data_IF_213464299128
#
_entry.id   IF_213464299128
#
_cell.length_a   1.000
_cell.length_b   1.000
_cell.length_c   1.000
_cell.angle_alpha   90.00
_cell.angle_beta   90.00
_cell.angle_gamma   90.00
#
_symmetry.space_group_name_H-M   'P 1'
#
loop_
_entity.id
_entity.type
_entity.pdbx_description
1 polymer ?
#
# COMPACT_ATOMS: atom_id res chain seq x y z
N UNK A 1 -7.69 -4.33 7.65
CA UNK A 1 -6.76 -3.02 6.75
C UNK A 1 -5.94 -2.33 7.18
N UNK A 2 -4.86 -1.98 7.27
CA UNK A 2 -4.29 -1.30 7.43
C UNK A 2 -3.05 -0.54 6.24
N UNK A 3 -3.06 1.11 6.05
CA UNK A 3 -2.27 1.78 5.30
C UNK A 3 -0.95 2.59 6.00
N UNK A 4 -0.02 2.25 5.42
CA UNK A 4 1.26 2.96 6.38
C UNK A 4 2.22 4.02 5.03
N UNK A 5 2.99 4.77 5.70
CA UNK A 5 4.13 5.59 4.62
C UNK A 5 5.06 5.05 5.32
N UNK A 6 6.05 4.58 4.89
CA UNK A 6 7.37 4.34 5.70
C UNK A 6 7.63 5.84 6.25
N UNK A 7 9.04 5.36 7.10
CA UNK A 7 9.88 6.70 7.87
C UNK A 7 10.86 6.93 7.00
N UNK A 8 10.90 7.97 6.04
CA UNK A 8 12.00 8.66 5.14
C UNK A 8 12.39 9.19 6.50
N UNK A 9 13.69 8.61 6.86
CA UNK A 9 14.38 8.91 7.52
C UNK A 9 15.61 10.30 6.92
N UNK A 10 14.63 11.46 6.71
CA UNK A 10 14.84 12.34 5.75
C UNK A 10 15.67 13.29 6.69
N UNK A 11 17.22 13.33 6.12
CA UNK A 11 18.04 14.55 6.42
C UNK A 11 17.42 15.77 5.64
N UNK A 12 16.18 16.21 5.84
CA UNK A 12 15.82 16.91 5.21
C UNK A 12 14.85 17.84 5.99
N UNK A 13 15.60 18.86 6.11
CA UNK A 13 15.03 19.92 7.33
C UNK A 13 15.41 20.98 6.45
N UNK A 14 14.13 21.97 6.03
CA UNK A 14 14.30 23.60 4.81
C UNK A 14 14.08 22.91 3.92
N UNK A 15 13.03 23.09 3.42
CA UNK A 15 12.64 23.45 1.96
C UNK A 15 11.77 24.81 2.39
N UNK A 16 11.83 26.09 1.72
CA UNK A 16 10.95 26.77 1.65
C UNK A 16 9.51 26.57 0.71
N UNK A 17 8.92 27.65 1.36
CA UNK A 17 7.39 27.28 0.69
C UNK A 17 7.55 27.13 -1.41
N UNK A 18 7.35 26.16 -1.75
CA UNK A 18 7.15 26.45 -3.37
C UNK A 18 6.78 27.24 -4.31
N UNK A 19 7.07 28.53 -4.54
CA UNK A 19 6.07 29.06 -5.43
C UNK A 19 5.44 28.21 -6.84
N UNK A 20 4.28 28.81 -7.84
CA UNK A 20 3.86 28.52 -8.34
C UNK A 20 4.80 28.20 -9.84
N UNK A 21 4.42 26.55 -10.10
CA UNK A 21 5.31 26.76 -11.63
C UNK A 21 5.30 27.49 -12.75
N UNK A 22 6.01 27.96 -13.07
CA UNK A 22 6.06 28.72 -14.18
C UNK A 22 5.89 27.79 -15.48
N UNK A 23 5.54 28.36 -17.14
CA UNK A 23 5.33 27.80 -18.21
C UNK A 23 6.61 27.14 -17.88
N UNK A 24 6.89 25.81 -19.04
CA UNK A 24 7.88 25.10 -18.95
C UNK A 24 8.98 25.85 -20.27
N UNK A 25 10.15 25.94 -19.89
CA UNK A 25 10.89 26.54 -21.07
C UNK A 25 11.17 25.93 -21.96
N UNK A 26 11.07 25.90 -23.56
CA UNK A 26 11.66 25.23 -24.66
C UNK A 26 12.82 24.50 -24.44
N UNK A 27 13.74 24.51 -23.77
CA UNK A 27 14.40 23.46 -23.65
C UNK A 27 14.39 22.14 -22.48
N UNK A 28 12.60 22.00 -22.26
CA UNK A 28 12.31 21.17 -21.29
C UNK A 28 11.38 20.03 -22.35
N UNK A 29 11.15 20.60 -23.72
CA UNK A 29 10.68 19.46 -25.05
C UNK A 29 12.00 18.45 -25.61
N UNK A 30 12.72 18.01 -25.16
CA UNK A 30 13.39 16.61 -25.40
C UNK A 30 12.27 15.68 -24.74
N UNK A 31 11.68 15.34 -25.68
CA UNK A 31 10.51 14.18 -25.46
C UNK A 31 11.27 12.77 -25.26
N UNK A 32 11.57 12.70 -23.55
CA UNK A 32 11.88 11.47 -23.05
C UNK A 32 11.26 10.34 -23.49
N UNK A 33 11.61 9.70 -24.61
CA UNK A 33 11.25 8.29 -24.80
C UNK A 33 11.04 7.52 -23.82
N UNK A 34 9.81 7.38 -23.60
CA UNK A 34 8.95 6.52 -22.82
C UNK A 34 10.26 5.10 -22.57
N UNK A 35 11.00 4.77 -21.47
CA UNK A 35 11.55 3.52 -21.60
C UNK A 35 11.04 2.32 -20.88
N UNK A 36 10.70 1.06 -21.23
CA UNK A 36 10.65 -0.18 -20.65
C UNK A 36 10.98 0.48 -18.64
N UNK A 37 10.55 0.00 -17.82
CA UNK A 37 11.10 -0.02 -16.34
C UNK A 37 11.54 -1.17 -15.82
N UNK A 38 12.57 -1.48 -15.23
CA UNK A 38 13.71 -2.52 -15.40
C UNK A 38 13.70 -2.30 -13.81
N UNK A 39 12.80 -3.07 -13.12
CA UNK A 39 12.59 -3.21 -11.53
C UNK A 39 12.29 -5.15 -11.23
N UNK A 40 13.19 -5.45 -10.32
CA UNK A 40 12.49 -6.55 -9.37
C UNK A 40 10.75 -6.66 -10.07
N UNK A 41 9.94 -5.76 -9.73
CA UNK A 41 8.35 -5.46 -9.94
C UNK A 41 8.04 -5.86 -11.06
N UNK A 42 8.60 -6.10 -12.46
CA UNK A 42 8.37 -6.26 -13.83
C UNK A 42 8.35 -8.27 -13.88
N UNK A 43 7.38 -8.47 -13.19
CA UNK A 43 6.70 -9.88 -12.86
C UNK A 43 5.39 -10.40 -13.70
N UNK A 44 5.26 -11.41 -14.46
CA UNK A 44 3.66 -11.84 -14.49
C UNK A 44 3.92 -13.00 -13.15
N UNK A 45 2.19 -13.44 -13.48
CA UNK A 45 1.72 -14.58 -12.49
C UNK A 45 3.08 -15.88 -12.52
N UNK A 46 3.75 -16.16 -13.25
CA UNK A 46 4.28 -17.51 -13.49
C UNK A 46 5.53 -17.34 -12.84
N UNK A 47 6.04 -15.95 -13.25
CA UNK A 47 7.49 -15.41 -12.93
C UNK A 47 7.32 -15.34 -10.43
N UNK A 48 6.57 -14.24 -10.61
CA UNK A 48 6.26 -15.00 -8.71
C UNK A 48 6.32 -16.27 -8.34
N UNK A 49 5.36 -17.32 -8.67
CA UNK A 49 5.02 -18.86 -8.96
C UNK A 49 6.20 -19.48 -8.80
N UNK A 50 7.37 -19.25 -9.77
CA UNK A 50 8.38 -20.05 -9.80
C UNK A 50 9.50 -19.50 -9.05
N UNK A 51 9.42 -18.45 -8.57
CA UNK A 51 10.33 -17.26 -7.58
C UNK A 51 9.87 -18.06 -6.13
N UNK A 52 8.78 -17.97 -5.70
CA UNK A 52 8.17 -18.37 -4.40
C UNK A 52 8.63 -17.18 -3.80
N UNK A 53 9.11 -15.85 -4.07
CA UNK A 53 9.47 -15.12 -3.21
C UNK A 53 8.37 -14.02 -2.46
N UNK A 54 7.01 -14.01 -2.78
CA UNK A 54 6.22 -13.37 -2.34
C UNK A 54 5.50 -14.13 -1.67
N UNK A 55 6.10 -15.27 -0.83
CA UNK A 55 5.39 -16.37 0.55
C UNK A 55 6.88 -16.02 1.20
N UNK A 56 6.68 -15.94 2.38
CA UNK A 56 7.31 -16.19 3.79
C UNK A 56 6.78 -16.74 4.91
N UNK A 57 7.25 -18.34 4.85
CA UNK A 57 6.64 -19.43 6.27
C UNK A 57 7.32 -18.59 6.79
N UNK A 58 6.44 -18.29 8.51
CA UNK A 58 7.34 -17.79 9.76
C UNK A 58 7.96 -19.68 10.37
N UNK A 59 8.98 -19.45 10.85
CA UNK A 59 9.16 -20.84 11.65
C UNK A 59 8.76 -20.24 13.06
N UNK A 60 8.77 -21.62 14.13
CA UNK A 60 8.38 -21.90 15.28
C UNK A 60 8.96 -20.51 16.08
N UNK A 61 10.22 -20.68 15.60
CA UNK A 61 11.34 -19.56 17.03
C UNK A 61 11.10 -17.77 16.37
N UNK A 62 10.65 -17.62 14.98
CA UNK A 62 10.13 -16.60 14.76
C UNK A 62 8.64 -16.32 15.00
N UNK A 63 7.72 -17.27 15.22
CA UNK A 63 6.42 -17.18 15.84
C UNK A 63 6.74 -16.72 17.70
N UNK A 64 7.67 -17.78 18.11
CA UNK A 64 7.76 -17.54 19.66
C UNK A 64 8.71 -16.38 19.95
N UNK A 65 9.04 -15.47 18.85
CA UNK A 65 9.82 -13.98 18.96
C UNK A 65 8.61 -12.97 19.14
N UNK A 66 7.54 -12.79 17.74
CA UNK A 66 6.61 -12.78 17.77
C UNK A 66 5.60 -12.47 19.18
N UNK A 67 5.42 -13.90 19.98
CA UNK A 67 4.39 -13.95 20.39
C UNK A 67 4.96 -13.06 22.16
N UNK A 68 6.42 -13.24 22.83
CA UNK A 68 6.69 -12.65 23.28
C UNK A 68 6.91 -10.83 23.28
N UNK A 69 7.47 -10.70 22.19
CA UNK A 69 7.49 -9.04 22.49
C UNK A 69 6.11 -8.58 22.06
N UNK A 70 4.59 -9.49 21.54
CA UNK A 70 3.03 -9.10 21.95
C UNK A 70 2.95 -8.74 23.03
N UNK A 71 3.18 -10.07 24.30
CA UNK A 71 3.39 -9.84 25.77
C UNK A 71 3.69 -9.28 26.24
N UNK A 72 4.68 -8.92 26.12
CA UNK A 72 5.71 -7.57 26.73
C UNK A 72 4.45 -6.19 26.22
N UNK A 73 4.28 -5.78 25.05
CA UNK A 73 3.12 -4.98 24.73
C UNK A 73 1.77 -4.89 25.49
N UNK A 74 1.52 -5.61 25.57
CA UNK A 74 -0.17 -6.09 26.41
C UNK A 74 0.38 -5.80 27.75
N UNK A 75 1.08 -6.32 28.65
CA UNK A 75 1.88 -5.97 29.61
C UNK A 75 1.60 -4.56 30.24
N UNK A 76 1.91 -3.69 29.03
CA UNK A 76 2.82 -2.22 29.03
C UNK A 76 0.65 -1.69 29.06
N UNK A 77 -0.13 -2.23 28.52
CA UNK A 77 -1.21 -1.44 28.51
C UNK A 77 -1.51 0.14 28.05
N UNK A 78 -0.67 0.43 27.72
CA UNK A 78 -0.66 1.60 26.07
C UNK A 78 -1.89 1.47 25.25
N UNK A 79 -2.96 3.10 25.34
CA UNK A 79 -3.74 3.20 24.45
C UNK A 79 -2.65 2.36 22.77
N UNK A 80 -3.56 2.22 21.82
CA UNK A 80 -3.80 1.87 20.61
C UNK A 80 -2.78 2.83 19.85
N UNK A 81 -3.11 3.84 19.52
CA UNK A 81 -2.83 4.97 18.88
C UNK A 81 -1.14 5.62 19.89
N UNK A 82 -0.56 5.38 20.84
CA UNK A 82 0.41 5.57 21.41
C UNK A 82 1.73 5.22 21.44
N UNK A 83 1.22 3.52 20.96
CA UNK A 83 2.44 2.43 20.49
C UNK A 83 3.29 2.85 19.42
N UNK A 84 4.20 2.65 20.18
CA UNK A 84 5.51 2.79 18.95
C UNK A 84 6.22 1.45 19.22
N UNK A 85 7.18 1.03 18.13
CA UNK A 85 7.98 0.13 17.83
C UNK A 85 8.77 -0.35 19.03
N UNK A 86 9.30 0.49 20.08
CA UNK A 86 10.05 -0.12 20.85
C UNK A 86 9.10 -0.61 22.25
N UNK A 87 7.58 -0.81 22.24
CA UNK A 87 6.91 -1.47 22.50
C UNK A 87 6.72 -2.76 22.30
N UNK A 88 6.98 -3.13 21.21
CA UNK A 88 6.86 -4.53 21.07
C UNK A 88 7.92 -4.69 20.22
N UNK A 89 9.16 -5.25 21.25
CA UNK A 89 10.75 -6.01 21.14
C UNK A 89 10.18 -6.99 20.01
N UNK A 90 11.21 -7.12 18.80
CA UNK A 90 10.83 -8.27 18.44
C UNK A 90 11.91 -9.23 17.74
N UNK A 91 12.93 -9.71 18.68
CA UNK A 91 14.04 -10.14 18.81
C UNK A 91 14.56 -10.60 16.58
N UNK A 92 14.50 -11.71 16.52
CA UNK A 92 15.01 -12.30 15.45
C UNK A 92 13.75 -12.27 14.84
N UNK A 93 12.85 -11.81 15.03
CA UNK A 93 11.53 -11.45 14.02
C UNK A 93 11.91 -9.82 13.15
N UNK A 94 12.57 -9.18 13.88
CA UNK A 94 13.09 -8.07 13.25
C UNK A 94 13.72 -8.26 11.65
N UNK A 95 14.51 -9.25 11.85
CA UNK A 95 15.10 -9.43 10.08
C UNK A 95 13.66 -10.30 9.37
N UNK A 96 12.60 -10.38 9.76
CA UNK A 96 11.55 -10.68 8.90
C UNK A 96 11.18 -9.63 8.65
N UNK A 97 10.72 -8.22 9.60
CA UNK A 97 10.16 -7.46 8.95
C UNK A 97 10.84 -6.53 8.12
N UNK A 98 12.52 -6.68 8.30
CA UNK A 98 13.20 -6.12 7.80
C UNK A 98 13.17 -7.20 6.05
N UNK A 99 13.06 -8.02 5.90
CA UNK A 99 12.80 -8.55 4.43
C UNK A 99 12.24 -8.39 4.02
N UNK A 100 10.38 -8.36 4.40
CA UNK A 100 8.91 -7.80 4.14
C UNK A 100 9.57 -6.36 3.68
N UNK A 101 10.16 -5.35 4.43
CA UNK A 101 10.43 -4.39 3.99
C UNK A 101 10.86 -3.98 2.67
N UNK A 102 12.25 -4.85 2.35
CA UNK A 102 12.69 -4.40 0.97
C UNK A 102 11.89 -5.48 0.10
N UNK A 103 11.23 -6.42 0.16
CA UNK A 103 10.90 -7.04 -0.98
C UNK A 103 9.39 -5.84 -1.52
N UNK A 104 8.72 -5.12 -0.55
CA UNK A 104 8.16 -3.95 -0.34
C UNK A 104 8.39 -3.27 -1.60
N UNK A 105 10.07 -2.37 -1.75
CA UNK A 105 10.45 -1.71 -1.89
C UNK A 105 10.37 -1.52 -3.08
N UNK A 106 11.77 -2.30 -3.38
CA UNK A 106 12.75 -2.88 -3.97
C UNK A 106 12.98 -3.88 -4.98
N UNK A 107 11.90 -5.14 -3.99
CA UNK A 107 11.52 -6.20 -4.63
C UNK A 107 10.32 -6.38 -5.43
N UNK A 108 9.46 -7.43 -5.54
CA UNK A 108 8.14 -7.49 -6.20
C UNK A 108 7.22 -6.42 -5.97
N UNK A 109 6.93 -6.03 -4.69
CA UNK A 109 6.05 -5.14 -4.48
C UNK A 109 4.89 -6.08 -3.43
N UNK A 110 5.25 -6.97 -3.43
CA UNK A 110 4.71 -7.85 -2.35
C UNK A 110 5.07 -8.79 -1.47
N UNK A 111 4.63 -9.15 -0.30
CA UNK A 111 4.96 -9.77 0.87
C UNK A 111 3.45 -10.34 1.28
N UNK A 112 3.50 -11.82 1.41
CA UNK A 112 3.21 -13.11 2.34
C UNK A 112 3.98 -13.59 3.76
N UNK A 113 3.56 -12.86 4.99
CA UNK A 113 3.59 -13.65 5.72
C UNK A 113 3.09 -14.74 6.24
N UNK A 114 3.28 -16.05 5.85
CA UNK A 114 2.15 -17.04 6.62
C UNK A 114 2.98 -17.72 7.92
N UNK A 115 1.62 -18.03 8.69
CA UNK A 115 1.98 -18.66 10.20
C UNK A 115 1.75 -17.86 11.27
N UNK A 116 1.08 -16.10 11.01
CA UNK A 116 0.89 -15.58 12.34
C UNK A 116 -0.25 -16.56 12.60
N UNK A 117 0.28 -16.38 14.24
CA UNK A 117 -0.51 -17.42 15.02
C UNK A 117 -2.50 -16.06 15.64
N UNK A 118 -2.94 -15.86 14.66
CA UNK A 118 -4.25 -15.18 14.88
C UNK A 118 -5.33 -16.22 15.82
N UNK A 119 -5.20 -17.23 15.30
CA UNK A 119 -6.16 -18.36 15.95
C UNK A 119 -6.07 -18.05 17.28
N UNK A 120 -4.86 -18.27 17.85
CA UNK A 120 -4.46 -18.00 19.10
C UNK A 120 -5.17 -16.81 20.24
N UNK A 121 -5.49 -15.60 19.26
CA UNK A 121 -5.59 -14.33 19.65
C UNK A 121 -7.48 -13.82 19.67
N UNK A 122 -8.23 -13.26 20.63
CA UNK A 122 -9.17 -12.43 20.33
C UNK A 122 -9.00 -11.36 18.65
N UNK A 123 -9.84 -11.00 18.58
CA UNK A 123 -9.93 -10.54 17.48
C UNK A 123 -9.53 -9.09 17.71
N UNK A 124 -9.42 -8.23 18.77
CA UNK A 124 -9.40 -7.11 19.21
C UNK A 124 -7.94 -7.23 19.57
N UNK A 125 -6.74 -8.25 20.14
CA UNK A 125 -5.61 -8.84 19.98
C UNK A 125 -4.99 -9.26 18.88
N UNK A 126 -5.76 -9.80 17.78
CA UNK A 126 -5.19 -9.57 16.52
C UNK A 126 -5.25 -8.58 15.48
N UNK A 127 -6.07 -7.49 16.14
CA UNK A 127 -5.95 -6.38 15.58
C UNK A 127 -4.74 -5.02 16.34
N UNK A 128 -4.38 -5.28 17.79
CA UNK A 128 -3.45 -4.68 18.29
C UNK A 128 -2.08 -5.47 18.08
N UNK A 129 -1.51 -6.27 17.69
CA UNK A 129 -1.30 -7.38 17.29
C UNK A 129 -0.41 -6.70 15.67
N UNK A 130 -1.76 -6.38 14.70
CA UNK A 130 -1.14 -6.02 13.43
C UNK A 130 -1.08 -4.47 13.41
N UNK A 131 -1.71 -3.98 14.16
CA UNK A 131 -1.30 -2.58 15.08
C UNK A 131 0.49 -2.07 14.97
N UNK A 132 0.97 -3.30 16.09
CA UNK A 132 2.15 -2.92 16.10
C UNK A 132 2.92 -3.64 15.41
N UNK A 133 2.80 -4.54 14.42
CA UNK A 133 3.80 -4.65 13.49
C UNK A 133 3.77 -3.68 12.58
N UNK A 134 2.63 -3.42 12.40
CA UNK A 134 2.80 -1.98 11.27
C UNK A 134 3.60 -0.57 11.99
N UNK A 135 3.66 -0.59 12.74
CA UNK A 135 4.50 0.30 13.93
C UNK A 135 5.51 0.30 13.32
N UNK A 136 6.60 -0.86 12.57
CA UNK A 136 7.52 -1.62 12.51
C UNK A 136 8.12 -1.53 10.95
N UNK A 137 7.09 -1.11 10.76
CA UNK A 137 7.23 -1.03 9.05
C UNK A 137 6.78 0.34 8.33
N UNK A 138 6.17 1.31 9.41
CA UNK A 138 6.10 2.23 9.15
C UNK A 138 4.94 3.69 9.91
N UNK A 139 4.53 4.49 9.45
CA UNK A 139 3.47 5.13 9.91
C UNK A 139 2.23 5.00 9.32
N UNK A 140 1.08 4.65 10.35
CA UNK A 140 -0.41 4.53 9.79
C UNK A 140 -1.04 5.39 9.03
N UNK A 141 -1.79 5.60 7.82
CA UNK A 141 -2.63 6.71 7.74
C UNK A 141 -3.85 6.21 7.17
N UNK A 142 -4.62 7.57 7.74
CA UNK A 142 -6.02 7.89 7.35
C UNK A 142 -6.62 7.29 6.21
N UNK A 143 -7.63 6.31 6.31
CA UNK A 143 -8.25 5.80 5.16
C UNK A 143 -9.33 5.75 4.51
N UNK A 144 -9.97 7.32 4.92
CA UNK A 144 -10.97 7.85 4.50
C UNK A 144 -11.19 9.26 5.20
N UNK A 145 -12.69 10.11 5.16
CA UNK A 145 -12.86 10.96 5.71
C UNK A 145 -13.30 11.15 7.39
N UNK A 146 -13.49 9.69 7.53
CA UNK A 146 -13.64 9.63 9.23
C UNK A 146 -12.29 9.35 10.04
N UNK A 147 -11.25 9.50 9.47
CA UNK A 147 -10.34 9.15 9.86
C UNK A 147 -9.59 7.62 10.80
N UNK A 148 -9.94 6.97 10.31
CA UNK A 148 -9.80 5.73 10.65
C UNK A 148 -8.92 5.15 10.00
N UNK A 149 -7.91 4.07 11.01
CA UNK A 149 -6.19 3.93 10.50
C UNK A 149 -6.50 2.64 10.66
N UNK A 150 -7.64 1.68 10.92
CA UNK A 150 -7.43 0.28 10.69
C UNK A 150 -8.87 0.02 10.21
N UNK A 151 -9.14 -0.66 8.89
CA UNK A 151 -10.82 -1.39 8.56
C UNK A 151 -11.18 -2.49 8.49
N UNK A 152 -11.87 -3.06 9.08
CA UNK A 152 -12.45 -4.63 8.79
C UNK A 152 -13.03 -4.45 7.24
N UNK A 153 -12.28 -5.64 6.41
CA UNK A 153 -12.63 -6.17 5.28
C UNK A 153 -13.90 -7.07 5.19
N UNK A 154 -14.77 -7.22 4.98
CA UNK A 154 -15.95 -8.04 5.54
C UNK A 154 -17.01 -7.51 4.90
N UNK A 155 -18.41 -8.87 4.17
CA UNK A 155 -19.18 -8.26 3.92
C UNK A 155 -20.28 -8.06 5.13
N UNK A 156 -20.77 -6.81 4.88
CA UNK A 156 -21.32 -5.77 6.17
C UNK A 156 -22.49 -5.49 5.10
N UNK A 157 -22.77 -5.58 4.35
CA UNK A 157 -24.44 -4.99 3.69
C UNK A 157 -24.04 -4.08 2.39
N UNK A 158 -23.06 -3.75 2.82
CA UNK A 158 -22.88 -2.29 1.84
C UNK A 158 -22.89 -2.60 0.14
N UNK A 159 -23.22 -1.43 -0.45
CA UNK A 159 -23.48 -0.83 -1.86
C UNK A 159 -21.60 -0.63 -2.36
N UNK A 160 -20.97 -1.03 -3.17
CA UNK A 160 -19.92 -0.87 -3.82
C UNK A 160 -19.98 0.19 -5.31
N UNK A 161 -20.80 0.26 -6.01
CA UNK A 161 -21.41 1.02 -7.03
C UNK A 161 -22.30 2.35 -6.45
N UNK A 162 -22.64 2.06 -4.91
CA UNK A 162 -23.86 3.40 -5.03
C UNK A 162 -22.73 4.66 -4.68
N UNK A 163 -23.28 5.45 -4.50
CA UNK A 163 -23.11 6.96 -4.23
C UNK A 163 -22.53 6.96 -2.91
N UNK A 164 -20.65 7.20 -2.52
CA UNK A 164 -19.93 6.68 -1.94
C UNK A 164 -19.68 5.33 -0.72
N UNK A 165 -19.82 4.56 -1.69
CA UNK A 165 -19.70 2.84 -1.88
C UNK A 165 -18.23 2.75 -1.39
N UNK A 166 -17.89 1.79 -0.65
CA UNK A 166 -16.41 1.35 -0.74
C UNK A 166 -15.54 -0.07 -0.42
N UNK A 167 -15.16 -0.39 -1.04
CA UNK A 167 -15.50 -2.21 -1.30
C UNK A 167 -15.09 -2.66 -0.10
N UNK A 168 -14.56 -2.43 0.61
CA UNK A 168 -14.46 -3.36 2.22
C UNK A 168 -15.74 -3.64 2.64
N UNK A 169 -16.70 -2.92 2.66
CA UNK A 169 -17.93 -3.33 3.07
C UNK A 169 -18.82 -4.67 2.73
N UNK A 170 -18.39 -4.86 1.38
CA UNK A 170 -19.35 -5.64 0.62
C UNK A 170 -18.60 -7.13 -0.12
N UNK A 171 -19.35 -7.58 -0.47
CA UNK A 171 -19.06 -8.94 -1.38
C UNK A 171 -18.78 -8.73 -3.17
N UNK A 172 -19.01 -7.33 -3.45
CA UNK A 172 -18.59 -7.49 -4.53
C UNK A 172 -17.12 -7.20 -5.01
N UNK A 173 -16.68 -7.91 -6.30
CA UNK A 173 -15.91 -8.00 -7.31
C UNK A 173 -15.39 -7.19 -7.07
N UNK A 174 -13.93 -6.34 -6.67
CA UNK A 174 -13.19 -4.78 -6.76
C UNK A 174 -12.35 -5.06 -8.03
N UNK A 175 -12.75 -3.78 -8.72
CA UNK A 175 -11.79 -3.33 -9.56
C UNK A 175 -9.82 -3.13 -9.58
N UNK A 176 -9.46 -3.49 -10.45
CA UNK A 176 -7.65 -3.41 -9.68
C UNK A 176 -7.51 -1.80 -9.89
N UNK A 177 -6.74 -1.58 -7.99
CA UNK A 177 -6.57 0.05 -7.85
C UNK A 177 -5.33 0.14 -6.76
N UNK A 178 -4.63 0.73 -6.78
CA UNK A 178 -3.31 1.47 -6.09
C UNK A 178 -3.82 2.05 -4.85
N UNK A 179 -3.96 2.21 -3.82
CA UNK A 179 -4.03 3.03 -2.39
C UNK A 179 -3.40 4.31 -2.13
N UNK A 180 -3.84 4.99 -1.38
CA UNK A 180 -3.34 6.54 -1.60
C UNK A 180 -1.75 6.17 -0.45
N UNK A 181 -1.21 5.20 -0.42
CA UNK A 181 -0.04 4.89 0.53
C UNK A 181 0.73 3.88 -0.09
N UNK A 182 2.25 4.27 0.62
CA UNK A 182 3.44 3.07 0.15
C UNK A 182 3.23 1.48 -0.05
N UNK A 183 2.35 1.24 1.48
CA UNK A 183 2.24 0.41 2.00
C UNK A 183 1.19 -0.09 2.47
N UNK A 184 0.13 -1.27 1.65
CA UNK A 184 -1.45 -2.03 2.37
C UNK A 184 -1.01 -3.05 3.08
N UNK A 185 -1.17 -3.23 3.98
CA UNK A 185 -1.34 -4.31 5.09
C UNK A 185 -2.79 -5.12 5.15
N UNK A 186 -2.78 -6.29 5.11
CA UNK A 186 -4.01 -7.14 5.25
C UNK A 186 -3.99 -8.30 6.39
N UNK A 187 -4.58 -8.41 7.47
CA UNK A 187 -4.58 -9.47 8.15
C UNK A 187 -5.16 -10.35 8.16
N UNK A 188 -5.54 -11.30 7.83
CA UNK A 188 -6.86 -12.39 7.40
C UNK A 188 -6.62 -13.09 8.84
N UNK A 189 -7.83 -12.62 9.68
CA UNK A 189 -8.55 -13.67 11.00
C UNK A 189 -9.36 -14.64 10.83
N UNK A 190 -10.21 -14.50 9.21
CA UNK A 190 -11.15 -15.93 9.08
C UNK A 190 -10.92 -15.49 7.33
N UNK A 191 -10.75 -16.66 6.88
CA UNK A 191 -11.24 -17.09 5.08
C UNK A 191 -12.82 -16.79 5.31
N UNK A 192 -12.99 -16.30 4.03
CA UNK A 192 -14.56 -16.35 3.45
C UNK A 192 -14.51 -18.05 2.88
N UNK A 193 -15.85 -18.03 3.41
CA UNK A 193 -16.80 -19.73 2.85
C UNK A 193 -16.62 -19.63 1.50
N UNK A 194 -16.62 -19.08 0.62
CA UNK A 194 -16.46 -18.83 -0.75
C UNK A 194 -16.04 -17.42 -1.15
N UNK A 195 -15.39 -17.26 -2.54
CA UNK A 195 -14.80 -16.40 -3.47
C UNK A 195 -13.52 -15.68 -2.19
N UNK A 196 -13.75 -14.77 -2.39
CA UNK A 196 -12.94 -13.50 -1.51
C UNK A 196 -11.53 -13.73 -1.65
N UNK A 197 -11.12 -13.98 -3.15
CA UNK A 197 -9.95 -13.98 -3.56
C UNK A 197 -9.21 -12.95 -3.73
N UNK A 198 -7.88 -12.28 -3.21
CA UNK A 198 -6.70 -11.57 -3.50
C UNK A 198 -6.25 -11.30 -5.13
N UNK A 199 -6.76 -10.22 -5.84
CA UNK A 199 -6.04 -10.65 -7.17
C UNK A 199 -4.70 -9.22 -7.42
N UNK A 200 -3.55 -9.85 -7.94
CA UNK A 200 -2.63 -8.84 -8.16
C UNK A 200 -2.23 -8.71 -9.12
N UNK A 201 -1.94 -7.62 -9.59
CA UNK A 201 -0.65 -7.17 -10.92
C UNK A 201 0.09 -6.09 -10.46
N UNK A 202 1.12 -6.48 -11.49
CA UNK A 202 2.32 -5.39 -11.51
C UNK A 202 1.95 -4.40 -12.25
N UNK A 203 1.68 -2.99 -11.16
CA UNK A 203 1.62 -1.79 -12.37
C UNK A 203 3.16 -1.83 -13.40
N UNK A 204 4.34 -2.13 -13.04
CA UNK A 204 5.58 -1.73 -13.95
C UNK A 204 5.16 -3.04 -15.08
N UNK A 205 4.89 -4.35 -15.19
CA UNK A 205 4.63 -5.61 -16.17
C UNK A 205 3.49 -5.02 -16.64
N UNK A 206 2.75 -4.04 -16.41
CA UNK A 206 1.56 -3.51 -17.14
C UNK A 206 2.09 -2.32 -18.24
N UNK A 207 2.68 -1.58 -17.65
CA UNK A 207 3.54 -0.03 -18.29
C UNK A 207 3.84 -0.61 -19.25
N UNK A 208 5.41 -2.13 -18.89
CA UNK A 208 5.90 -2.44 -19.91
C UNK A 208 5.63 -3.31 -21.16
N UNK A 209 4.47 -4.01 -20.95
CA UNK A 209 3.18 -4.06 -22.17
C UNK A 209 2.69 -3.29 -22.60
N UNK A 210 1.97 -2.25 -21.94
CA UNK A 210 1.73 -1.47 -22.82
C UNK A 210 2.28 -0.38 -23.52
N UNK A 211 3.81 -0.25 -23.36
CA UNK A 211 4.67 0.27 -24.41
C UNK A 211 5.21 -0.18 -25.45
N UNK A 212 5.11 -1.80 -24.77
CA UNK A 212 5.45 -2.55 -26.31
C UNK A 212 4.15 -2.45 -27.30
N UNK A 213 3.22 -2.30 -26.86
CA UNK A 213 2.02 -2.62 -28.06
C UNK A 213 1.03 -1.50 -28.16
N UNK A 214 1.18 -0.81 -26.87
CA UNK A 214 0.51 0.72 -27.18
C UNK A 214 1.02 2.08 -26.51
N UNK A 215 1.87 2.38 -27.45
CA UNK A 215 3.39 3.65 -26.49
C UNK A 215 2.35 4.54 -26.76
N UNK A 216 1.44 4.86 -27.21
CA UNK A 216 0.52 6.14 -27.61
C UNK A 216 -0.08 6.06 -26.56
N UNK A 217 -0.76 5.08 -25.90
CA UNK A 217 -1.37 5.09 -24.48
C UNK A 217 -0.60 5.45 -23.31
N UNK A 218 0.58 4.76 -23.45
CA UNK A 218 1.62 4.82 -22.40
C UNK A 218 1.98 6.69 -21.94
N UNK A 219 1.91 7.36 -23.02
CA UNK A 219 2.13 8.51 -23.00
C UNK A 219 0.95 9.55 -22.17
N UNK A 220 -0.19 9.08 -22.80
CA UNK A 220 -0.94 9.40 -22.03
C UNK A 220 -1.66 9.33 -20.40
N UNK A 221 -0.72 8.44 -20.32
CA UNK A 221 -1.21 8.18 -18.86
C UNK A 221 0.28 8.76 -18.04
N UNK A 222 1.43 8.97 -18.62
CA UNK A 222 2.20 10.38 -17.72
C UNK A 222 1.75 11.63 -17.71
N UNK A 223 0.54 12.24 -18.39
CA UNK A 223 -0.14 13.32 -18.66
C UNK A 223 -1.12 13.46 -17.27
N UNK A 224 -1.57 14.28 -16.54
CA UNK A 224 -2.29 15.17 -15.51
C UNK A 224 -3.85 14.57 -16.03
N UNK A 225 -4.27 13.82 -15.20
CA UNK A 225 -5.91 13.38 -15.16
C UNK A 225 -6.17 14.11 -14.06
N UNK A 226 -8.03 14.37 -14.00
CA UNK A 226 -8.77 14.58 -12.96
C UNK A 226 -9.12 13.30 -12.17
N UNK A 227 -8.39 13.51 -10.70
CA UNK A 227 -8.78 12.75 -9.73
C UNK A 227 -9.64 12.96 -8.98
N UNK A 228 -10.84 12.89 -8.53
CA UNK A 228 -11.66 12.76 -7.50
C UNK A 228 -11.21 12.49 -6.14
N UNK A 229 -11.82 13.72 -4.92
CA UNK A 229 -11.58 14.14 -4.11
C UNK A 229 -12.10 13.23 -2.91
N UNK A 230 -13.08 12.56 -3.79
CA UNK A 230 -14.29 11.69 -2.99
C UNK A 230 -14.79 12.57 -1.74
N UNK A 231 -15.43 13.89 -1.86
CA UNK A 231 -15.96 14.56 -0.80
C UNK A 231 -15.14 14.54 0.43
N UNK A 232 -14.08 14.58 0.05
CA UNK A 232 -12.90 15.20 0.88
C UNK A 232 -11.99 16.34 0.86
N UNK A 233 -12.42 17.38 0.13
CA UNK A 233 -12.11 18.79 -0.81
C UNK A 233 -12.55 19.71 0.79
N UNK A 234 -11.60 20.18 1.05
CA UNK A 234 -11.77 21.34 1.80
C UNK A 234 -12.88 22.28 1.06
N UNK A 235 -13.73 23.18 1.88
CA UNK A 235 -14.47 24.25 1.31
C UNK A 235 -13.89 25.05 0.14
N UNK A 236 -12.45 25.15 0.49
CA UNK A 236 -12.04 26.00 -0.63
C UNK A 236 -11.11 25.22 -1.63
N UNK A 237 -11.11 24.52 -2.06
CA UNK A 237 -10.72 22.97 -2.58
C UNK A 237 -11.84 22.72 -3.64
N UNK A 238 -10.88 22.38 -4.91
CA UNK A 238 -12.08 21.60 -6.20
C UNK A 238 -12.18 20.23 -5.73
N UNK A 239 -13.34 19.65 -5.50
CA UNK A 239 -13.50 18.55 -6.06
C UNK A 239 -12.69 17.28 -6.54
N UNK A 240 -12.18 17.93 -7.52
CA UNK A 240 -10.60 16.79 -8.44
C UNK A 240 -9.50 17.47 -7.85
N UNK A 241 -8.19 17.03 -7.69
CA UNK A 241 -7.16 17.34 -8.55
C UNK A 241 -6.32 16.55 -9.42
N UNK A 242 -5.35 17.13 -10.07
CA UNK A 242 -4.46 16.92 -11.32
C UNK A 242 -3.14 15.78 -10.51
N UNK A 243 -3.47 14.63 -11.38
CA UNK A 243 -1.86 13.89 -11.14
C UNK A 243 -2.00 12.63 -12.18
N UNK A 244 -0.62 12.15 -12.72
CA UNK A 244 -0.63 11.29 -13.18
C UNK A 244 -0.84 9.97 -12.94
N UNK A 245 -0.97 9.27 -14.12
CA UNK A 245 -1.27 7.23 -13.31
C UNK A 245 -0.43 6.84 -13.59
N UNK A 246 1.24 7.26 -14.10
CA UNK A 246 2.53 6.78 -13.87
C UNK A 246 3.28 8.02 -14.08
N UNK A 247 4.27 7.87 -12.76
CA UNK A 247 5.45 8.77 -13.16
C UNK A 247 6.50 8.12 -12.83
N UNK A 248 7.82 8.81 -13.38
CA UNK A 248 8.89 8.42 -13.42
C UNK A 248 9.76 9.65 -12.61
N UNK A 249 10.33 9.63 -11.38
CA UNK A 249 11.33 10.74 -10.75
C UNK A 249 12.48 10.08 -10.51
N UNK A 250 14.05 10.55 -10.58
CA UNK A 250 14.77 9.90 -10.11
C UNK A 250 15.01 8.54 -10.68
N UNK A 251 14.85 8.29 -11.55
CA UNK A 251 14.47 6.32 -11.91
C UNK A 251 13.60 5.74 -11.05
N UNK A 252 12.93 5.91 -10.32
CA UNK A 252 11.49 5.58 -9.61
C UNK A 252 10.24 5.85 -10.32
N UNK A 253 9.57 4.88 -10.73
CA UNK A 253 8.69 4.48 -11.18
C UNK A 253 7.39 4.28 -9.91
N UNK A 254 6.42 5.22 -10.22
CA UNK A 254 4.92 5.24 -9.32
C UNK A 254 3.82 4.69 -10.15
N UNK A 255 2.65 4.43 -9.87
CA UNK A 255 1.32 4.22 -10.86
C UNK A 255 0.65 4.72 -9.47
N UNK A 256 -0.13 5.61 -9.95
CA UNK A 256 -1.77 5.76 -9.43
C UNK A 256 -2.62 5.66 -10.14
N UNK A 257 -3.50 4.39 -9.59
CA UNK A 257 -4.52 4.07 -10.48
C UNK A 257 -5.81 3.41 -9.47
N UNK A 258 -6.94 4.26 -9.88
CA UNK A 258 -8.07 3.71 -8.77
C UNK A 258 -9.00 4.95 -10.23
N UNK A 259 -9.57 3.52 -10.58
CA UNK A 259 -10.84 3.87 -11.67
C UNK A 259 -11.65 4.91 -11.61
N UNK A 260 -12.85 4.24 -10.48
CA UNK A 260 -13.68 5.22 -10.10
C UNK A 260 -13.48 6.66 -9.02
N UNK A 261 -11.74 7.08 -9.11
CA UNK A 261 -11.71 8.17 -8.85
C UNK A 261 -11.07 8.99 -10.23
N UNK A 262 -10.61 8.63 -11.33
CA UNK A 262 -10.48 9.36 -12.67
C UNK A 262 -11.69 9.35 -13.46
N UNK A 263 -11.80 11.19 -13.55
CA UNK A 263 -13.04 11.65 -14.34
C UNK A 263 -12.51 11.75 -15.76
#
# INVERSE_FOLDING_TARGET
MLRARRRVVNRLSNLPRQARPGPPSSAQEEARMIQPVATAADWRARDLEASGRWLRRLTAAEIADLQAGFARLKAGGKPMLEITRDDMPLGAFAAVLAEAAEELETGSGIRTLRGLPVGDYSVEDARLLFWAIGTHLGVARPQGKASQLMSDVRDAGGSYRGAGGRGYNTNAELDFHTDGSDIVGLLCLRTARSGGLSRLASSVAIHNALLATRPELVETLYGLFPHSRQKEEAADETPTYLAPVYSLAEGHFASRYIRNHIR
#
